data_IF_796629836671
#
_entry.id   IF_796629836671
#
_cell.length_a   1.000
_cell.length_b   1.000
_cell.length_c   1.000
_cell.angle_alpha   90.00
_cell.angle_beta   90.00
_cell.angle_gamma   90.00
#
_symmetry.space_group_name_H-M   'P 1'
#
loop_
_entity.id
_entity.type
_entity.pdbx_description
1 polymer ?
#
# COMPACT_ATOMS: atom_id res chain seq x y z
N UNK A 1 -9.99 -13.22 -12.01
CA UNK A 1 -9.29 -12.59 -12.90
C UNK A 1 -7.57 -12.03 -13.35
N UNK A 2 -6.99 -13.13 -14.02
CA UNK A 2 -5.85 -13.51 -13.90
C UNK A 2 -4.92 -12.00 -13.77
N UNK A 3 -3.85 -11.84 -13.46
CA UNK A 3 -3.22 -11.11 -13.16
C UNK A 3 -2.50 -10.27 -14.70
N UNK A 4 -2.34 -11.36 -15.54
CA UNK A 4 -1.91 -11.58 -16.93
C UNK A 4 -2.54 -11.75 -18.16
N UNK A 5 -4.06 -11.14 -18.04
CA UNK A 5 -5.16 -10.90 -18.63
C UNK A 5 -5.24 -9.57 -19.22
N UNK A 6 -5.85 -9.27 -20.34
CA UNK A 6 -5.29 -7.59 -21.03
C UNK A 6 -5.85 -6.80 -20.45
N UNK A 7 -7.41 -7.26 -19.50
CA UNK A 7 -7.97 -5.94 -18.66
C UNK A 7 -7.12 -6.04 -17.19
N UNK A 8 -6.58 -6.79 -16.61
CA UNK A 8 -5.32 -7.16 -15.80
C UNK A 8 -4.35 -6.07 -16.18
N UNK A 9 -3.59 -6.07 -17.01
CA UNK A 9 -2.81 -5.86 -17.55
C UNK A 9 -2.92 -3.98 -17.54
N UNK A 10 -4.07 -3.67 -18.02
CA UNK A 10 -4.60 -2.25 -17.91
C UNK A 10 -5.02 -1.72 -16.66
N UNK A 11 -5.25 -2.53 -15.98
CA UNK A 11 -5.67 -2.43 -14.14
C UNK A 11 -4.46 -1.80 -13.54
N UNK A 12 -3.66 -2.67 -13.94
CA UNK A 12 -2.32 -2.39 -13.18
C UNK A 12 -1.64 -1.26 -14.05
N UNK A 13 -1.46 -1.09 -15.45
CA UNK A 13 -0.91 0.12 -15.64
C UNK A 13 -1.75 0.99 -15.39
N UNK A 14 -2.79 1.43 -15.33
CA UNK A 14 -3.82 2.60 -14.58
C UNK A 14 -2.93 2.86 -13.04
N UNK A 15 -3.20 1.49 -12.20
CA UNK A 15 -2.64 1.79 -10.55
C UNK A 15 -1.18 2.13 -10.23
N UNK A 16 -0.56 1.64 -11.68
CA UNK A 16 1.23 2.59 -11.64
C UNK A 16 1.00 3.95 -12.02
N UNK A 17 0.80 4.55 -13.30
CA UNK A 17 0.45 6.07 -13.77
C UNK A 17 -0.39 6.88 -12.34
N UNK A 18 -1.35 6.55 -11.75
CA UNK A 18 -1.98 7.08 -10.60
C UNK A 18 -1.25 7.22 -9.41
N UNK A 19 -0.27 6.16 -9.20
CA UNK A 19 1.11 6.15 -8.02
C UNK A 19 1.98 7.00 -8.47
N UNK A 20 2.49 6.84 -10.02
CA UNK A 20 3.88 8.34 -9.95
C UNK A 20 2.93 9.47 -10.10
N UNK A 21 1.40 9.62 -10.31
CA UNK A 21 1.33 11.04 -10.19
C UNK A 21 0.95 11.26 -9.27
N UNK A 22 0.67 10.67 -8.02
CA UNK A 22 0.79 11.05 -6.26
C UNK A 22 2.01 11.62 -6.32
N UNK A 23 2.93 10.36 -6.49
CA UNK A 23 4.51 11.04 -6.09
C UNK A 23 5.27 11.71 -6.52
N UNK A 24 5.24 12.66 -7.79
CA UNK A 24 5.02 13.63 -8.87
C UNK A 24 4.59 14.66 -8.28
N UNK A 25 3.23 14.52 -7.69
CA UNK A 25 2.27 16.20 -7.27
C UNK A 25 3.09 16.32 -5.78
N UNK A 26 3.60 15.37 -4.96
CA UNK A 26 4.10 15.54 -3.71
C UNK A 26 5.49 16.03 -4.30
N UNK A 27 6.23 15.35 -4.84
CA UNK A 27 7.81 16.04 -4.54
C UNK A 27 7.33 17.73 -5.20
N UNK A 28 6.44 17.84 -6.32
CA UNK A 28 6.64 19.26 -6.79
C UNK A 28 6.08 20.23 -5.28
N UNK A 29 5.43 19.85 -4.65
CA UNK A 29 4.53 20.14 -3.77
C UNK A 29 6.34 20.41 -2.68
N UNK A 30 6.83 19.50 -2.37
CA UNK A 30 8.06 19.77 -1.52
C UNK A 30 9.03 20.13 -2.22
N UNK A 31 9.27 20.20 -3.08
CA UNK A 31 10.09 21.46 -3.75
C UNK A 31 9.75 22.61 -3.67
N UNK A 32 8.79 23.09 -3.34
CA UNK A 32 8.59 24.50 -2.96
C UNK A 32 9.02 24.98 -1.67
N UNK A 33 9.76 23.95 -1.11
CA UNK A 33 10.43 24.26 0.54
C UNK A 33 12.01 23.90 0.40
N UNK A 34 12.63 24.89 0.76
CA UNK A 34 14.32 24.48 1.04
C UNK A 34 14.52 24.22 2.20
N UNK A 35 14.95 22.66 2.45
CA UNK A 35 15.46 21.89 3.18
C UNK A 35 15.56 20.28 3.39
N UNK A 36 16.83 20.07 3.57
CA UNK A 36 16.74 18.58 3.15
C UNK A 36 15.82 17.47 4.94
N UNK A 37 15.52 18.16 5.36
CA UNK A 37 14.61 18.05 6.65
C UNK A 37 13.20 18.23 6.57
N UNK A 38 13.21 19.27 5.78
CA UNK A 38 11.44 19.33 5.47
C UNK A 38 11.50 18.52 4.38
N UNK A 39 12.30 18.02 3.58
CA UNK A 39 11.66 17.12 2.29
C UNK A 39 11.75 15.10 3.34
N UNK A 40 12.41 15.29 4.13
CA UNK A 40 11.84 13.82 5.17
C UNK A 40 10.67 13.96 5.54
N UNK A 41 10.32 14.79 6.55
CA UNK A 41 9.50 15.15 7.02
C UNK A 41 8.23 15.00 5.93
N UNK A 42 7.80 15.50 4.93
CA UNK A 42 6.94 15.67 4.14
C UNK A 42 6.47 14.16 3.26
N UNK A 43 7.58 13.79 3.02
CA UNK A 43 7.73 12.50 2.10
C UNK A 43 7.55 11.34 2.91
N UNK A 44 8.03 11.29 4.31
CA UNK A 44 7.63 10.42 5.00
C UNK A 44 6.27 10.72 5.76
N UNK A 45 6.05 11.40 6.35
CA UNK A 45 4.58 11.81 6.85
C UNK A 45 3.30 11.71 5.65
N UNK A 46 3.51 11.80 4.39
CA UNK A 46 2.67 11.65 3.48
C UNK A 46 2.42 10.31 3.24
N UNK A 47 4.09 9.67 2.99
CA UNK A 47 4.10 8.20 2.67
C UNK A 47 3.21 7.42 3.76
N UNK A 48 3.46 7.53 5.21
CA UNK A 48 2.72 6.79 6.03
C UNK A 48 1.38 6.64 6.30
N UNK A 49 1.14 8.17 5.69
CA UNK A 49 -0.72 8.63 5.92
C UNK A 49 -1.30 7.99 5.31
N UNK A 50 -0.91 8.06 3.51
CA UNK A 50 -1.06 7.31 1.65
C UNK A 50 -1.47 5.78 2.81
N UNK A 51 -0.32 5.36 2.90
CA UNK A 51 -0.08 3.61 3.54
C UNK A 51 -0.92 3.40 4.04
N UNK A 52 -1.22 4.01 5.68
CA UNK A 52 -2.25 3.46 6.59
C UNK A 52 -3.73 4.02 5.88
N UNK A 53 -3.89 4.74 6.11
CA UNK A 53 -5.28 5.44 5.01
C UNK A 53 -5.58 3.97 3.76
N UNK A 54 -4.76 4.00 3.06
CA UNK A 54 -4.97 2.62 2.42
C UNK A 54 -5.00 1.43 2.73
N UNK A 55 -4.48 0.66 3.61
CA UNK A 55 -4.40 -0.63 4.35
C UNK A 55 -5.84 -0.13 4.38
N UNK A 56 -6.34 1.01 5.84
CA UNK A 56 -7.52 1.17 6.27
C UNK A 56 -8.92 0.73 5.09
N UNK A 57 -8.73 1.69 4.35
CA UNK A 57 -9.71 1.43 3.21
C UNK A 57 -9.61 0.37 2.45
N UNK A 58 -8.77 -0.23 2.08
CA UNK A 58 -8.92 -1.94 1.93
C UNK A 58 -10.11 -2.79 2.72
N UNK A 59 -9.97 -2.96 4.00
CA UNK A 59 -11.27 -3.17 4.59
C UNK A 59 -12.50 -3.06 3.95
N UNK A 60 -12.69 -1.96 3.56
CA UNK A 60 -14.27 -1.34 3.30
C UNK A 60 -14.40 -1.75 1.54
N UNK A 61 -13.57 -1.71 0.66
CA UNK A 61 -13.88 -1.89 -0.74
C UNK A 61 -13.79 -3.28 -0.80
N UNK A 62 -14.89 -3.72 -1.09
CA UNK A 62 -15.44 -5.09 -1.67
C UNK A 62 -15.34 -5.52 -2.81
N UNK A 63 -15.34 -4.09 -3.95
CA UNK A 63 -15.55 -4.71 -5.04
C UNK A 63 -13.91 -4.48 -6.14
N UNK A 64 -13.94 -6.15 -6.66
CA UNK A 64 -12.90 -6.19 -7.17
C UNK A 64 -12.27 -4.93 -8.27
N UNK A 65 -13.51 -4.30 -8.88
CA UNK A 65 -13.01 -3.49 -9.85
C UNK A 65 -12.66 -2.17 -9.44
N UNK A 66 -12.50 -1.70 -7.89
CA UNK A 66 -12.12 -0.26 -7.19
C UNK A 66 -10.50 -1.31 -6.63
N UNK A 67 -10.20 -2.13 -7.00
CA UNK A 67 -8.77 -2.53 -6.57
C UNK A 67 -7.41 -1.89 -7.17
N UNK A 68 -7.30 -1.40 -8.05
CA UNK A 68 -6.58 -0.99 -9.41
C UNK A 68 -6.40 0.57 -8.40
N UNK A 69 -7.11 1.03 -7.89
CA UNK A 69 -6.89 2.12 -7.57
C UNK A 69 -6.28 2.55 -5.90
N UNK A 70 -6.77 1.79 -5.33
CA UNK A 70 -6.23 1.33 -3.46
C UNK A 70 -4.74 0.72 -4.19
N UNK A 71 -4.90 -0.24 -5.17
CA UNK A 71 -2.96 -0.56 -5.08
C UNK A 71 -2.42 0.56 -5.90
N UNK A 72 -2.47 1.49 -6.76
CA UNK A 72 -2.01 3.00 -6.72
C UNK A 72 -1.65 3.70 -5.80
N UNK A 73 -2.30 3.84 -4.73
CA UNK A 73 -2.33 4.50 -3.60
C UNK A 73 -1.58 3.65 -2.45
N UNK A 74 -1.19 2.89 -2.66
CA UNK A 74 -0.23 1.74 -1.78
C UNK A 74 1.16 2.01 -2.38
N UNK A 75 1.19 1.82 -3.86
CA UNK A 75 2.66 1.87 -4.84
C UNK A 75 2.74 3.20 -4.43
N UNK A 76 2.17 4.15 -4.26
CA UNK A 76 2.78 5.82 -4.24
C UNK A 76 3.23 6.00 -2.77
N UNK A 77 2.89 5.24 -1.94
CA UNK A 77 3.12 5.14 -0.62
C UNK A 77 4.70 4.35 -0.59
N UNK A 78 4.89 3.22 -0.83
CA UNK A 78 5.85 3.01 -0.51
C UNK A 78 7.19 3.74 -1.84
N UNK A 79 6.81 4.14 -2.58
CA UNK A 79 7.40 5.34 -3.26
C UNK A 79 8.18 6.60 -2.47
N UNK A 80 7.21 7.23 -1.84
CA UNK A 80 6.99 8.67 -1.23
C UNK A 80 8.16 8.11 -0.05
N UNK A 81 7.76 6.96 0.75
CA UNK A 81 8.77 6.45 1.72
C UNK A 81 10.52 5.90 1.54
N UNK A 82 10.64 5.88 -0.15
CA UNK A 82 11.95 5.55 -0.22
C UNK A 82 12.58 6.46 -0.77
N UNK A 83 11.74 7.85 -1.16
CA UNK A 83 12.01 9.32 -1.67
C UNK A 83 12.06 9.85 0.02
N UNK A 84 11.49 9.41 1.22
CA UNK A 84 12.08 9.94 2.41
C UNK A 84 13.02 9.65 2.93
N UNK A 85 13.78 8.21 2.86
CA UNK A 85 15.07 7.36 3.18
C UNK A 85 16.64 8.06 2.86
N UNK A 86 15.36 8.90 0.85
CA UNK A 86 17.26 9.60 0.16
C UNK A 86 17.56 10.85 1.58
N UNK A 87 16.76 10.92 2.05
CA UNK A 87 17.12 12.15 2.34
C UNK A 87 17.06 12.77 4.19
N UNK A 88 17.22 11.07 4.58
CA UNK A 88 17.57 10.35 6.18
C UNK A 88 19.14 10.54 6.40
N UNK A 89 19.13 11.39 7.28
CA UNK A 89 20.54 11.88 7.85
C UNK A 89 21.11 10.71 8.70
N UNK A 90 22.03 10.58 9.19
CA UNK A 90 22.42 9.45 10.04
C UNK A 90 22.44 9.82 11.55
N UNK A 91 21.37 10.04 12.18
CA UNK A 91 20.10 10.67 13.05
C UNK A 91 19.43 10.36 13.87
N UNK A 92 20.14 9.54 14.99
CA UNK A 92 19.40 8.40 15.85
C UNK A 92 17.83 8.56 16.19
N UNK A 93 17.18 10.36 15.46
CA UNK A 93 15.77 10.50 15.57
C UNK A 93 15.25 9.74 14.91
N UNK A 94 15.64 9.53 13.11
CA UNK A 94 15.23 9.33 12.49
C UNK A 94 14.94 7.41 12.30
N UNK A 95 15.96 6.71 12.93
CA UNK A 95 15.73 5.33 13.42
C UNK A 95 14.56 5.22 14.83
N UNK A 96 14.09 6.09 15.54
CA UNK A 96 13.02 6.12 16.20
C UNK A 96 12.08 6.51 15.48
N UNK A 97 11.49 7.15 14.66
CA UNK A 97 10.46 7.77 13.45
C UNK A 97 10.20 5.96 12.55
N UNK A 98 11.13 6.13 12.04
CA UNK A 98 11.06 4.56 11.89
C UNK A 98 9.97 3.10 12.79
N UNK A 99 10.69 2.96 13.52
CA UNK A 99 10.43 2.17 14.55
C UNK A 99 9.35 2.63 15.01
N UNK A 100 8.72 3.79 15.40
CA UNK A 100 7.41 4.21 15.67
C UNK A 100 6.22 3.87 14.58
N UNK A 101 6.35 4.06 13.59
CA UNK A 101 5.83 3.99 12.04
C UNK A 101 5.73 2.44 11.92
N UNK A 102 6.70 1.60 11.71
CA UNK A 102 6.63 0.35 12.07
C UNK A 102 5.59 -0.01 13.22
N UNK A 103 6.27 0.26 14.22
CA UNK A 103 4.58 -0.57 14.81
C UNK A 103 3.46 -0.24 15.20
N UNK A 104 3.01 1.15 14.65
CA UNK A 104 2.05 1.50 14.13
C UNK A 104 1.22 0.58 12.92
N UNK A 105 2.25 0.56 11.80
CA UNK A 105 1.92 0.12 10.82
C UNK A 105 1.27 -1.51 10.98
N UNK A 106 2.43 -2.34 11.88
CA UNK A 106 1.75 -3.88 12.27
C UNK A 106 0.86 -3.54 12.89
N UNK A 107 0.71 -2.61 14.05
CA UNK A 107 -0.77 -2.71 14.88
C UNK A 107 -2.27 -2.49 13.65
N UNK A 108 -2.18 -1.43 12.68
CA UNK A 108 -3.21 -1.13 11.93
C UNK A 108 -3.41 -2.87 11.11
N UNK A 109 -2.19 -3.48 10.26
CA UNK A 109 -2.14 -4.14 9.65
C UNK A 109 -2.91 -5.88 10.31
N UNK A 110 -2.47 -5.83 11.82
CA UNK A 110 -3.16 -6.77 12.82
C UNK A 110 -4.32 -6.45 12.91
N UNK A 111 -4.92 -5.36 12.95
CA UNK A 111 -6.11 -4.75 13.18
C UNK A 111 -6.97 -5.73 12.50
N UNK A 112 -6.49 -5.33 11.41
CA UNK A 112 -7.52 -5.57 9.95
C UNK A 112 -7.22 -7.08 9.45
N UNK A 113 -6.10 -7.69 9.62
CA UNK A 113 -6.23 -9.11 9.90
C UNK A 113 -7.01 -9.79 10.86
N UNK A 114 -7.49 -9.54 11.71
CA UNK A 114 -8.14 -9.71 12.60
C UNK A 114 -9.73 -10.24 12.45
N UNK A 115 -10.07 -8.72 11.91
CA UNK A 115 -11.36 -8.81 11.63
C UNK A 115 -11.63 -9.04 9.91
N UNK A 116 -10.94 -9.56 9.32
CA UNK A 116 -11.05 -11.02 7.89
C UNK A 116 -11.54 -12.26 8.94
N UNK A 117 -12.70 -12.82 8.40
CA UNK A 117 -13.40 -13.92 8.28
C UNK A 117 -11.98 -14.79 8.25
N UNK A 118 -12.40 -15.86 9.11
CA UNK A 118 -10.87 -17.30 8.45
C UNK A 118 -11.92 -17.67 7.39
N UNK A 119 -12.89 -17.06 6.25
CA UNK A 119 -13.49 -17.88 5.55
C UNK A 119 -12.76 -18.35 4.09
N UNK A 120 -11.24 -17.37 3.93
CA UNK A 120 -10.91 -17.31 2.48
C UNK A 120 -10.53 -18.88 2.81
N UNK A 121 -9.97 -19.63 3.86
CA UNK A 121 -9.38 -20.89 3.95
C UNK A 121 -10.34 -21.96 3.76
N UNK A 122 -11.89 -21.48 4.03
CA UNK A 122 -13.16 -22.41 3.82
C UNK A 122 -13.29 -22.28 2.50
N UNK A 123 -13.25 -21.57 1.68
CA UNK A 123 -13.45 -21.24 0.03
C UNK A 123 -11.92 -21.77 -0.43
N UNK A 124 -10.99 -21.83 -0.15
CA UNK A 124 -9.98 -22.56 -0.49
C UNK A 124 -9.71 -24.36 0.04
N UNK A 125 -10.43 -24.62 0.92
CA UNK A 125 -10.96 -26.17 1.28
C UNK A 125 -11.88 -26.36 0.34
N UNK A 126 -12.74 -25.61 0.01
CA UNK A 126 -13.76 -26.56 -0.48
C UNK A 126 -14.01 -26.28 -1.99
N UNK A 127 -12.85 -25.43 -2.58
CA UNK A 127 -12.23 -25.60 -4.02
C UNK A 127 -11.51 -26.96 -4.26
N UNK A 128 -10.87 -27.36 -3.79
CA UNK A 128 -10.07 -28.82 -3.01
C UNK A 128 -10.83 -29.64 -2.95
N UNK A 129 -12.02 -29.38 -2.05
CA UNK A 129 -12.83 -30.85 -1.91
C UNK A 129 -14.05 -30.80 -3.08
N UNK A 130 -14.16 -30.22 -4.03
CA UNK A 130 -15.07 -29.86 -5.49
C UNK A 130 -14.16 -30.66 -6.32
N UNK A 131 -12.98 -30.66 -6.66
CA UNK A 131 -11.74 -30.93 -7.71
C UNK A 131 -11.67 -32.60 -7.22
N UNK A 132 -11.51 -33.00 -5.90
CA UNK A 132 -11.55 -34.35 -5.85
C UNK A 132 -12.62 -35.40 -6.05
N UNK A 133 -14.47 -34.68 -6.14
CA UNK A 133 -15.21 -34.97 -6.03
C UNK A 133 -15.71 -35.66 -7.65
N UNK A 134 -14.97 -34.43 -8.42
CA UNK A 134 -15.04 -34.61 -10.03
C UNK A 134 -14.08 -35.60 -10.82
N UNK A 135 -13.34 -35.59 -9.68
CA UNK A 135 -12.37 -37.30 -10.78
C UNK A 135 -12.43 -38.54 -9.64
N UNK A 136 -13.82 -38.85 -9.65
CA UNK A 136 -14.45 -40.05 -9.19
C UNK A 136 -15.73 -40.10 -10.12
#
# INVERSE_FOLDING_TARGET
MDAWSPAGYQHFCLALSVSILIAETIESIVDLFPGEQINFVAYNAWGFLVLNTSVMLGKRIRSKKNMWCLNGFLTSAVILLGCAALFAEQHWAYTIVYSVELVITLLVANHIRKYEPPQKFVELSKMRASQIAVSE
#
